data_IF_786310226949
#
_entry.id   IF_786310226949
#
_cell.length_a   1.000
_cell.length_b   1.000
_cell.length_c   1.000
_cell.angle_alpha   90.00
_cell.angle_beta   90.00
_cell.angle_gamma   90.00
#
_symmetry.space_group_name_H-M   'P 1'
#
loop_
_entity.id
_entity.type
_entity.pdbx_description
1 polymer ?
#
# COMPACT_ATOMS: atom_id res chain seq x y z
N UNK A 1 9.34 21.37 4.71
CA UNK A 1 7.70 21.07 5.19
C UNK A 1 7.67 20.34 6.63
N UNK A 2 8.26 20.83 7.80
CA UNK A 2 8.35 20.15 8.51
C UNK A 2 7.06 20.23 9.71
N UNK A 3 6.22 19.02 9.99
CA UNK A 3 5.70 19.15 10.60
C UNK A 3 6.06 19.08 12.18
N UNK A 4 6.56 20.21 12.56
CA UNK A 4 6.69 20.56 13.92
C UNK A 4 5.59 21.54 14.37
N UNK A 5 5.15 21.63 15.17
CA UNK A 5 4.47 22.23 15.65
C UNK A 5 4.05 21.88 17.21
N UNK A 6 5.31 22.10 17.78
CA UNK A 6 5.10 22.91 19.52
C UNK A 6 5.00 24.39 19.87
N UNK A 7 4.33 24.87 19.83
CA UNK A 7 4.20 25.74 21.00
C UNK A 7 3.06 26.32 20.91
N UNK A 8 2.24 26.09 22.72
CA UNK A 8 2.30 27.45 23.47
C UNK A 8 1.54 26.87 24.70
N UNK A 9 2.12 27.23 26.18
CA UNK A 9 1.70 27.94 27.23
C UNK A 9 0.69 27.35 27.58
N UNK A 10 0.58 26.54 28.78
CA UNK A 10 0.15 26.93 30.34
C UNK A 10 -1.13 27.07 31.05
N UNK A 11 -2.01 27.30 29.91
CA UNK A 11 -3.39 27.54 30.29
C UNK A 11 -4.51 26.41 30.11
N UNK A 12 -4.05 25.59 29.60
CA UNK A 12 -5.28 24.63 28.47
C UNK A 12 -6.03 23.08 28.84
N UNK A 13 -5.71 22.79 30.66
CA UNK A 13 -5.23 21.91 30.76
C UNK A 13 -6.45 20.91 30.79
N UNK A 14 -7.72 21.27 30.81
CA UNK A 14 -8.84 20.43 30.84
C UNK A 14 -9.48 20.68 29.66
N UNK A 15 -9.22 21.33 28.55
CA UNK A 15 -9.42 21.35 27.16
C UNK A 15 -8.65 20.18 26.50
N UNK A 16 -7.41 20.20 27.02
CA UNK A 16 -6.64 19.78 25.95
C UNK A 16 -6.75 18.04 26.35
N UNK A 17 -7.39 17.39 27.43
CA UNK A 17 -7.72 16.20 27.33
C UNK A 17 -8.42 15.26 26.22
N UNK A 18 -10.07 16.29 26.06
CA UNK A 18 -10.75 15.46 25.00
C UNK A 18 -10.33 15.82 24.03
N UNK A 19 -9.76 16.52 23.40
CA UNK A 19 -8.74 17.01 21.69
C UNK A 19 -7.69 15.89 21.71
N UNK A 20 -6.86 15.64 22.60
CA UNK A 20 -6.10 14.66 22.79
C UNK A 20 -6.27 13.20 22.42
N UNK A 21 -7.65 12.86 23.04
CA UNK A 21 -8.02 11.34 22.83
C UNK A 21 -8.74 11.36 21.63
N UNK A 22 -9.17 12.36 20.88
CA UNK A 22 -10.04 12.71 19.92
C UNK A 22 -9.14 12.47 18.46
N UNK A 23 -8.16 13.14 18.77
CA UNK A 23 -7.42 13.00 17.62
C UNK A 23 -6.64 11.35 17.72
N UNK A 24 -6.19 10.91 19.02
CA UNK A 24 -5.35 9.71 18.96
C UNK A 24 -6.33 8.66 18.67
N UNK A 25 -7.64 8.82 18.67
CA UNK A 25 -8.58 8.52 18.33
C UNK A 25 -8.45 7.71 16.67
N UNK A 26 -8.78 9.24 16.18
CA UNK A 26 -9.00 9.78 14.43
C UNK A 26 -7.07 9.38 14.01
N UNK A 27 -6.32 9.16 14.22
CA UNK A 27 -5.01 8.91 13.95
C UNK A 27 -5.26 7.24 13.90
N UNK A 28 -5.35 6.40 14.99
CA UNK A 28 -5.70 5.04 15.01
C UNK A 28 -6.77 4.87 13.67
N UNK A 29 -7.66 5.31 13.80
CA UNK A 29 -8.56 5.15 12.85
C UNK A 29 -8.55 4.89 11.38
N UNK A 30 -7.70 6.15 10.66
CA UNK A 30 -7.28 6.23 10.12
C UNK A 30 -6.22 5.27 9.30
N UNK A 31 -4.99 4.94 10.71
CA UNK A 31 -4.09 4.02 10.04
C UNK A 31 -5.08 2.70 9.46
N UNK A 32 -6.10 2.22 10.42
CA UNK A 32 -6.80 1.14 10.34
C UNK A 32 -7.82 1.22 9.00
N UNK A 33 -8.31 2.12 8.46
CA UNK A 33 -8.57 2.15 6.97
C UNK A 33 -7.47 2.04 5.96
N UNK A 34 -6.17 3.07 6.72
CA UNK A 34 -5.09 2.61 5.25
C UNK A 34 -4.60 1.33 4.97
N UNK A 35 -4.43 0.38 6.53
CA UNK A 35 -4.16 -0.88 6.48
C UNK A 35 -5.29 -2.12 5.61
N UNK A 36 -6.74 -1.26 5.67
CA UNK A 36 -7.64 -2.24 5.28
C UNK A 36 -7.51 -1.86 3.69
N UNK A 37 -7.35 -0.76 3.05
CA UNK A 37 -7.35 -0.64 2.02
C UNK A 37 -5.64 -1.11 0.87
N UNK A 38 -5.25 -1.47 2.27
CA UNK A 38 -3.17 -2.16 1.35
C UNK A 38 -3.80 -3.37 1.16
N UNK A 39 -4.96 -4.50 2.13
CA UNK A 39 -4.75 -5.36 1.67
C UNK A 39 -6.10 -5.30 0.54
N UNK A 40 -7.12 -4.67 0.43
CA UNK A 40 -7.80 -5.09 -0.91
C UNK A 40 -6.76 -4.20 -2.10
N UNK A 41 -5.91 -3.47 -1.87
CA UNK A 41 -5.62 -3.59 -2.87
C UNK A 41 -4.31 -4.46 -3.26
N UNK A 42 -4.09 -5.06 -2.31
CA UNK A 42 -3.11 -6.45 -2.63
C UNK A 42 -3.46 -7.52 -2.85
N UNK A 43 -5.03 -7.85 -2.36
CA UNK A 43 -6.39 -8.84 -3.45
C UNK A 43 -6.36 -8.45 -4.69
N UNK A 44 -6.95 -7.11 -5.03
CA UNK A 44 -6.58 -6.87 -6.33
C UNK A 44 -5.33 -7.07 -7.51
N UNK A 45 -4.50 -7.11 -6.74
CA UNK A 45 -3.14 -7.77 -7.79
C UNK A 45 -3.09 -9.15 -7.86
N UNK A 46 -3.57 -10.08 -6.91
CA UNK A 46 -4.06 -11.81 -6.94
C UNK A 46 -5.32 -12.00 -7.70
N UNK A 47 -6.32 -10.88 -8.26
CA UNK A 47 -7.20 -10.80 -9.34
C UNK A 47 -6.80 -10.95 -9.83
N UNK A 48 -5.79 -9.79 -10.63
CA UNK A 48 -5.30 -8.98 -12.11
C UNK A 48 -4.59 -10.21 -12.25
N UNK A 49 -3.47 -10.65 -11.52
CA UNK A 49 -2.85 -11.71 -12.12
C UNK A 49 -3.54 -13.15 -12.47
N UNK A 50 -4.81 -13.61 -11.99
CA UNK A 50 -5.32 -14.58 -12.59
C UNK A 50 -6.72 -13.79 -13.69
N UNK A 51 -6.65 -13.14 -13.86
CA UNK A 51 -6.66 -12.59 -14.61
C UNK A 51 -6.36 -12.03 -16.32
N UNK A 52 -4.90 -11.85 -15.81
CA UNK A 52 -3.79 -12.25 -16.95
C UNK A 52 -3.84 -13.67 -17.39
N UNK A 53 -3.63 -14.15 -16.29
CA UNK A 53 -3.55 -15.99 -16.96
C UNK A 53 -4.70 -16.40 -17.68
N UNK A 54 -5.70 -16.36 -17.13
CA UNK A 54 -7.13 -16.73 -17.96
C UNK A 54 -7.13 -15.99 -18.76
N UNK A 55 -6.68 -14.71 -19.40
CA UNK A 55 -6.22 -13.94 -21.05
C UNK A 55 -5.32 -14.94 -22.03
N UNK A 56 -4.21 -14.89 -21.26
CA UNK A 56 -3.67 -15.81 -21.73
C UNK A 56 -3.88 -17.18 -22.14
N UNK A 57 -4.06 -17.92 -21.27
CA UNK A 57 -5.02 -19.40 -21.92
C UNK A 57 -6.19 -18.94 -22.87
N UNK A 58 -6.81 -18.38 -22.66
CA UNK A 58 -7.71 -17.53 -24.12
C UNK A 58 -7.71 -17.58 -25.44
N UNK A 59 -6.21 -16.63 -24.74
CA UNK A 59 -5.33 -15.88 -26.12
C UNK A 59 -4.95 -17.42 -27.18
N UNK A 60 -4.08 -18.13 -25.94
CA UNK A 60 -3.65 -19.59 -26.77
C UNK A 60 -4.51 -20.47 -27.55
N UNK A 61 -6.00 -20.69 -26.30
CA UNK A 61 -6.77 -21.41 -27.44
C UNK A 61 -7.78 -21.14 -28.60
N UNK A 62 -7.63 -19.89 -28.38
CA UNK A 62 -8.17 -19.03 -30.18
C UNK A 62 -6.87 -18.63 -31.40
N UNK A 63 -5.80 -18.93 -30.60
CA UNK A 63 -4.60 -18.90 -32.00
C UNK A 63 -4.47 -17.21 -31.97
N UNK A 64 -4.77 -16.46 -31.14
CA UNK A 64 -4.90 -15.03 -30.96
C UNK A 64 -3.48 -14.36 -30.42
N UNK A 65 -3.08 -13.65 -31.27
CA UNK A 65 -1.79 -12.93 -31.08
C UNK A 65 -2.05 -11.65 -29.80
N UNK A 66 -1.84 -11.52 -29.07
CA UNK A 66 -2.14 -10.36 -27.84
C UNK A 66 -1.05 -8.78 -28.21
N UNK A 67 -2.03 -7.58 -28.16
CA UNK A 67 -1.04 -6.73 -28.32
C UNK A 67 -0.82 -5.79 -27.10
N UNK A 68 0.00 -5.31 -27.14
CA UNK A 68 0.63 -3.99 -26.01
C UNK A 68 0.71 -2.70 -26.79
N UNK A 69 0.54 -1.38 -26.13
CA UNK A 69 0.96 -0.46 -26.67
C UNK A 69 2.03 0.10 -25.89
N UNK A 70 3.31 0.77 -26.17
CA UNK A 70 4.53 0.71 -25.50
C UNK A 70 3.93 2.34 -25.96
N UNK A 71 3.82 3.10 -24.49
CA UNK A 71 4.24 4.87 -24.21
C UNK A 71 4.96 5.13 -24.06
N UNK A 72 5.91 5.31 -25.44
CA UNK A 72 7.23 6.23 -25.36
C UNK A 72 7.41 7.29 -23.75
N UNK A 73 8.47 6.78 -22.93
CA UNK A 73 9.01 8.36 -21.99
C UNK A 73 8.20 8.65 -21.32
N UNK A 74 7.56 8.70 -19.85
CA UNK A 74 6.85 9.41 -19.04
C UNK A 74 6.19 10.71 -19.42
N UNK A 75 6.22 11.09 -20.25
CA UNK A 75 5.07 11.87 -20.50
C UNK A 75 3.79 12.08 -20.22
N UNK A 76 3.54 13.20 -19.01
CA UNK A 76 2.04 13.38 -18.91
C UNK A 76 1.25 13.61 -20.51
N UNK A 77 0.51 12.26 -20.69
CA UNK A 77 -0.35 13.01 -21.91
C UNK A 77 -1.27 14.12 -21.42
N UNK A 78 -0.89 15.15 -22.62
CA UNK A 78 -2.11 16.13 -22.81
C UNK A 78 -2.42 15.67 -23.76
N UNK A 79 -3.32 14.64 -24.16
CA UNK A 79 -4.25 14.12 -24.59
C UNK A 79 -4.20 13.74 -26.52
N UNK A 80 -3.17 14.11 -27.54
CA UNK A 80 -3.24 14.71 -28.47
C UNK A 80 -2.19 13.87 -29.81
N UNK A 81 -1.01 13.35 -29.02
CA UNK A 81 0.22 13.07 -30.04
C UNK A 81 0.84 11.72 -29.82
N UNK A 82 0.38 10.78 -29.07
CA UNK A 82 1.26 9.75 -28.34
C UNK A 82 0.29 8.65 -29.69
N UNK A 83 1.13 8.48 -30.92
CA UNK A 83 0.70 7.34 -31.94
C UNK A 83 1.24 5.96 -31.32
N UNK A 84 0.03 5.57 -30.29
CA UNK A 84 0.82 4.35 -29.31
C UNK A 84 0.58 2.86 -30.94
N UNK A 85 1.63 2.71 -31.14
CA UNK A 85 1.87 1.73 -32.09
C UNK A 85 1.41 0.52 -31.45
N UNK A 86 0.50 -0.23 -31.86
CA UNK A 86 0.46 -1.53 -31.03
C UNK A 86 1.40 -2.51 -31.60
N UNK A 87 1.62 -3.45 -30.72
CA UNK A 87 2.82 -4.25 -31.03
C UNK A 87 2.24 -5.62 -30.88
N UNK A 88 2.16 -6.67 -31.57
CA UNK A 88 1.57 -8.04 -31.62
C UNK A 88 2.64 -8.59 -31.23
N UNK A 89 2.67 -9.39 -29.84
CA UNK A 89 2.75 -10.61 -28.98
C UNK A 89 2.45 -11.67 -28.81
N UNK A 90 3.41 -12.90 -28.66
CA UNK A 90 2.68 -14.05 -28.38
C UNK A 90 1.96 -13.82 -27.46
N UNK A 91 0.98 -14.94 -26.40
CA UNK A 91 0.41 -14.81 -25.45
C UNK A 91 1.29 -15.27 -24.39
N UNK A 92 2.21 -15.78 -24.48
CA UNK A 92 3.93 -16.34 -23.25
C UNK A 92 4.46 -14.96 -23.63
N UNK A 93 5.00 -14.27 -24.43
CA UNK A 93 5.45 -12.84 -24.36
C UNK A 93 5.15 -11.94 -23.52
N UNK A 94 3.37 -11.58 -23.79
CA UNK A 94 2.45 -10.80 -23.48
C UNK A 94 2.22 -11.14 -22.09
N UNK A 95 1.69 -12.39 -21.48
CA UNK A 95 1.95 -12.50 -20.17
C UNK A 95 3.63 -12.38 -19.35
N UNK A 96 4.60 -12.64 -19.71
CA UNK A 96 5.92 -11.92 -18.52
C UNK A 96 5.50 -10.66 -19.11
N UNK A 97 5.31 -9.75 -19.69
CA UNK A 97 5.77 -8.39 -20.15
C UNK A 97 4.59 -7.48 -18.91
N UNK A 98 3.33 -8.32 -18.86
CA UNK A 98 2.02 -8.32 -17.71
C UNK A 98 2.84 -8.40 -16.56
N UNK A 99 3.12 -9.26 -16.52
CA UNK A 99 3.97 -9.35 -14.74
C UNK A 99 5.29 -9.04 -14.56
N UNK A 100 5.99 -8.45 -15.70
CA UNK A 100 6.83 -7.23 -15.07
C UNK A 100 6.06 -6.08 -14.84
N UNK A 101 5.34 -5.96 -15.30
CA UNK A 101 4.40 -4.32 -15.25
C UNK A 101 4.18 -4.40 -13.41
N UNK A 102 3.06 -5.63 -13.41
CA UNK A 102 2.83 -5.79 -11.93
C UNK A 102 3.96 -6.41 -11.01
N UNK A 103 4.88 -6.64 -11.66
CA UNK A 103 6.00 -6.90 -10.28
C UNK A 103 6.77 -5.52 -10.18
N UNK A 104 6.98 -4.55 -11.16
CA UNK A 104 7.28 -2.97 -11.48
C UNK A 104 6.32 -2.52 -10.26
N UNK A 105 5.32 -3.00 -10.27
CA UNK A 105 4.39 -1.68 -9.05
C UNK A 105 4.49 -2.16 -8.16
N UNK A 106 4.31 -3.18 -7.60
CA UNK A 106 4.31 -3.83 -6.29
C UNK A 106 5.89 -3.95 -5.44
N UNK A 107 7.00 -4.19 -6.18
CA UNK A 107 8.44 -4.25 -5.35
C UNK A 107 9.42 -3.24 -6.11
N UNK A 108 9.43 -1.98 -6.85
CA UNK A 108 9.37 -1.52 -7.60
C UNK A 108 10.46 -1.70 -8.88
N UNK A 109 10.98 -0.78 -9.40
CA UNK A 109 12.11 -0.62 -10.40
C UNK A 109 13.11 -0.08 -9.58
N UNK A 110 14.42 -0.75 -10.49
CA UNK A 110 15.93 -0.34 -10.15
C UNK A 110 15.95 1.01 -9.66
N UNK A 111 16.48 2.20 -8.08
CA UNK A 111 16.47 3.44 -8.20
C UNK A 111 14.88 4.02 -8.08
N UNK A 112 13.56 3.05 -7.92
CA UNK A 112 12.62 3.85 -7.75
C UNK A 112 11.30 2.53 -6.72
N UNK A 113 12.23 1.45 -6.16
CA UNK A 113 11.95 1.12 -5.04
C UNK A 113 11.27 1.72 -4.15
N UNK A 114 11.46 2.69 -3.92
CA UNK A 114 10.97 4.05 -2.46
C UNK A 114 9.66 3.95 -3.08
N UNK A 115 9.34 4.40 -3.95
CA UNK A 115 7.67 4.56 -4.56
C UNK A 115 6.75 3.12 -4.87
N UNK A 116 7.46 2.16 -4.83
CA UNK A 116 6.49 0.57 -4.71
C UNK A 116 5.60 0.44 -3.51
N UNK A 117 4.25 -0.24 -3.70
CA UNK A 117 3.70 -0.69 -2.92
C UNK A 117 4.09 -1.06 -1.43
N UNK A 118 4.98 -2.32 -2.06
CA UNK A 118 5.69 -2.67 -0.79
C UNK A 118 6.39 -1.79 -0.31
N UNK A 119 7.11 -1.38 -0.45
CA UNK A 119 8.05 0.25 0.25
C UNK A 119 6.52 1.54 0.86
N UNK A 120 5.32 1.17 0.59
CA UNK A 120 4.62 1.98 1.05
C UNK A 120 4.04 1.45 2.61
N UNK A 121 3.77 -0.10 2.54
CA UNK A 121 3.47 -0.74 3.50
C UNK A 121 4.55 -0.81 4.67
N UNK A 122 5.66 -0.99 3.81
CA UNK A 122 6.64 -0.72 5.26
C UNK A 122 6.76 0.48 5.62
N UNK A 123 6.87 1.48 4.93
CA UNK A 123 6.42 2.66 5.86
C UNK A 123 4.92 2.94 6.69
N UNK A 124 3.98 2.49 6.29
CA UNK A 124 3.13 2.77 7.14
C UNK A 124 3.33 1.48 8.48
N UNK A 125 3.47 0.60 8.30
CA UNK A 125 4.04 -0.65 9.27
C UNK A 125 5.05 0.10 10.48
N UNK A 126 6.07 0.16 10.12
CA UNK A 126 7.03 1.61 10.61
C UNK A 126 6.67 2.41 11.43
N UNK A 127 5.44 3.41 11.16
CA UNK A 127 4.71 4.61 11.35
C UNK A 127 4.08 4.00 12.37
N UNK A 128 2.98 3.00 12.03
CA UNK A 128 2.08 2.77 13.17
C UNK A 128 3.28 1.55 14.47
N UNK A 129 3.96 1.18 14.22
CA UNK A 129 4.95 0.70 15.48
C UNK A 129 5.22 1.75 16.21
N UNK A 130 6.19 2.58 15.43
CA UNK A 130 6.84 3.97 16.30
C UNK A 130 5.22 4.45 17.18
N UNK A 131 3.92 4.68 16.83
CA UNK A 131 2.98 5.15 17.16
C UNK A 131 2.47 4.23 18.84
N UNK A 132 2.60 2.94 18.77
CA UNK A 132 2.59 2.21 19.80
C UNK A 132 3.61 2.03 20.45
N UNK A 133 4.85 2.35 20.24
CA UNK A 133 6.11 2.41 20.98
C UNK A 133 6.37 3.74 22.22
N UNK A 134 5.80 4.77 21.54
CA UNK A 134 5.66 6.12 22.46
C UNK A 134 5.16 6.21 23.04
N UNK A 135 5.55 6.52 24.08
CA UNK A 135 4.67 6.78 25.63
C UNK A 135 3.73 7.60 25.44
N UNK A 136 2.46 7.22 25.95
CA UNK A 136 1.57 7.69 25.80
C UNK A 136 1.31 9.05 27.05
N UNK A 137 1.00 10.42 26.55
CA UNK A 137 0.80 11.19 27.48
C UNK A 137 0.81 11.06 28.72
N UNK A 138 1.42 11.73 29.61
CA UNK A 138 0.93 11.84 31.23
C UNK A 138 -0.55 11.37 31.60
N UNK A 139 -1.55 12.88 30.87
CA UNK A 139 -2.57 13.22 31.15
C UNK A 139 -4.13 12.35 29.88
N UNK A 140 -3.50 11.21 29.78
CA UNK A 140 -4.03 10.38 28.74
C UNK A 140 -4.81 9.91 29.84
N UNK A 141 -6.32 9.39 30.07
CA UNK A 141 -7.26 8.27 30.58
C UNK A 141 -6.67 7.19 30.81
N UNK A 142 -5.99 6.32 31.75
CA UNK A 142 -5.41 4.71 31.72
C UNK A 142 -6.62 3.53 30.85
N UNK A 143 -7.86 4.65 30.51
CA UNK A 143 -9.15 3.23 29.78
C UNK A 143 -8.13 3.02 28.11
N UNK A 144 -7.39 4.01 27.68
CA UNK A 144 -7.04 3.94 26.32
C UNK A 144 -5.54 3.68 26.36
N UNK A 145 -5.13 3.76 27.64
CA UNK A 145 -3.45 2.88 27.88
C UNK A 145 -3.66 1.42 27.51
N UNK A 146 -4.66 1.07 28.20
CA UNK A 146 -5.01 -0.45 27.67
C UNK A 146 -5.00 -0.88 26.67
N UNK A 147 -6.00 -0.18 25.58
CA UNK A 147 -6.02 -0.53 24.43
C UNK A 147 -4.93 -1.10 23.47
N UNK A 148 -4.13 -0.35 23.72
CA UNK A 148 -2.60 -0.54 23.14
C UNK A 148 -1.53 -1.31 23.87
N UNK A 149 -1.94 -1.59 25.56
CA UNK A 149 -0.88 -1.86 26.33
C UNK A 149 -1.43 -3.02 26.94
N UNK A 150 -2.08 -3.99 25.94
CA UNK A 150 -2.23 -5.12 26.26
C UNK A 150 -0.69 -6.01 25.59
N UNK A 151 0.32 -6.72 26.46
CA UNK A 151 1.96 -6.94 26.26
C UNK A 151 2.08 -8.31 24.98
N UNK A 152 0.54 -8.95 25.03
CA UNK A 152 0.90 -10.13 24.46
C UNK A 152 0.18 -10.59 23.11
N UNK A 153 -0.88 -9.50 22.46
CA UNK A 153 -1.40 -9.37 21.72
C UNK A 153 -0.71 -7.91 20.33
N UNK A 154 -0.86 -7.81 19.06
CA UNK A 154 -0.26 -7.28 18.29
C UNK A 154 -1.65 -6.15 18.03
N UNK A 155 -1.37 -4.70 18.13
CA UNK A 155 -2.50 -4.08 17.78
C UNK A 155 -2.91 -4.09 16.56
N UNK A 156 -4.70 -4.33 16.72
CA UNK A 156 -5.36 -4.51 15.55
C UNK A 156 -4.73 -4.16 14.13
N UNK A 157 -4.25 -2.35 14.35
CA UNK A 157 -3.93 -1.67 13.75
C UNK A 157 -2.47 -1.92 12.39
N UNK A 158 -1.53 -2.93 13.35
CA UNK A 158 -0.18 -3.70 12.77
C UNK A 158 -1.18 -4.69 12.31
N UNK A 159 -1.48 -5.84 12.91
CA UNK A 159 -2.28 -6.93 12.46
C UNK A 159 -2.86 -6.44 10.98
N UNK A 160 -3.40 -5.80 10.40
CA UNK A 160 -3.97 -5.83 9.50
C UNK A 160 -3.12 -5.22 8.29
N UNK A 161 -2.44 -3.99 8.59
CA UNK A 161 -1.12 -4.03 7.72
C UNK A 161 -0.18 -4.83 7.14
N UNK A 162 0.26 -5.97 8.31
CA UNK A 162 0.75 -7.49 7.80
C UNK A 162 0.16 -8.08 7.25
N UNK A 163 -1.01 -8.32 7.45
CA UNK A 163 -1.99 -9.48 6.04
C UNK A 163 -1.93 -8.63 4.90
N UNK A 164 -2.04 -7.46 4.49
CA UNK A 164 -1.48 -7.08 3.42
C UNK A 164 0.01 -7.52 2.83
N UNK A 165 1.06 -7.13 3.65
CA UNK A 165 2.32 -8.04 3.29
C UNK A 165 2.51 -9.53 3.35
N UNK A 166 2.09 -10.37 3.66
CA UNK A 166 1.43 -11.71 3.47
C UNK A 166 0.81 -12.27 2.19
N UNK A 167 0.21 -10.83 1.65
CA UNK A 167 -0.50 -11.51 0.29
C UNK A 167 0.45 -11.06 -0.75
N UNK A 168 1.45 -9.93 -0.38
CA UNK A 168 2.58 -9.35 -1.36
C UNK A 168 3.30 -10.75 -1.44
N UNK A 169 3.81 -10.98 -0.20
CA UNK A 169 4.95 -12.52 -0.12
C UNK A 169 4.27 -13.84 -1.26
N UNK A 170 2.75 -14.18 -0.99
CA UNK A 170 2.69 -14.89 -2.01
C UNK A 170 2.26 -14.89 -3.63
N UNK A 171 2.24 -13.49 -4.30
CA UNK A 171 2.27 -12.73 -5.17
C UNK A 171 3.86 -12.74 -5.71
N UNK A 172 4.48 -12.71 -4.80
CA UNK A 172 6.62 -12.69 -5.22
C UNK A 172 6.37 -14.31 -5.55
N UNK A 173 6.12 -15.56 -5.05
CA UNK A 173 6.10 -16.68 -5.50
C UNK A 173 5.55 -16.72 -6.90
N UNK A 174 4.42 -16.45 -7.05
CA UNK A 174 3.32 -16.73 -8.30
C UNK A 174 4.73 -15.78 -9.37
N UNK A 175 5.23 -14.66 -9.31
CA UNK A 175 5.63 -13.99 -10.42
C UNK A 175 7.09 -13.90 -10.41
N UNK A 176 7.67 -15.23 -9.58
CA UNK A 176 8.82 -15.47 -10.02
C UNK A 176 8.31 -16.92 -11.20
#
# INVERSE_FOLDING_TARGET
MCFDVFYFGVLVSVFYVGVAILFFASVLQNAGILGILCVCIAESYVRLIKAIDARVIEATRKGEELKVALNPLGQSLTVVDAVLVPIEVSPEQWKSLMYNVVKSEIFGIENHRDKSFVAFIERLEERQTRWHTLPTASDCPPTDQSACSSSDELPLCLTITKAARKVLDQISSTLE
#
